data_IF_458487927859
#
_entry.id   IF_458487927859
#
_cell.length_a   1.000
_cell.length_b   1.000
_cell.length_c   1.000
_cell.angle_alpha   90.00
_cell.angle_beta   90.00
_cell.angle_gamma   90.00
#
_symmetry.space_group_name_H-M   'P 1'
#
loop_
_entity.id
_entity.type
_entity.pdbx_description
1 polymer ?
#
# COMPACT_ATOMS: atom_id res chain seq x y z
N UNK A 1 33.39 3.71 -15.28
CA UNK A 1 31.49 3.61 -15.98
C UNK A 1 30.49 3.04 -14.69
N UNK A 2 30.25 3.67 -13.72
CA UNK A 2 29.51 3.33 -12.76
C UNK A 2 28.17 4.68 -12.91
N UNK A 3 28.14 5.65 -13.30
CA UNK A 3 27.58 6.87 -13.03
C UNK A 3 26.59 7.09 -13.49
N UNK A 4 26.15 6.31 -14.97
CA UNK A 4 24.49 6.47 -15.84
C UNK A 4 23.49 5.05 -15.27
N UNK A 5 24.05 4.20 -14.63
CA UNK A 5 23.00 2.99 -13.69
C UNK A 5 22.39 3.94 -12.86
N UNK A 6 22.59 4.39 -12.17
CA UNK A 6 22.15 5.08 -10.51
C UNK A 6 21.27 6.10 -11.32
N UNK A 7 21.37 7.09 -11.93
CA UNK A 7 20.61 8.08 -12.47
C UNK A 7 18.80 7.30 -12.93
N UNK A 8 18.76 6.34 -13.69
CA UNK A 8 18.43 5.71 -14.15
C UNK A 8 17.19 5.39 -12.97
N UNK A 9 17.43 4.55 -12.04
CA UNK A 9 16.92 4.24 -11.08
C UNK A 9 16.00 5.13 -9.85
N UNK A 10 16.71 6.41 -9.89
CA UNK A 10 15.93 7.69 -9.40
C UNK A 10 14.44 8.21 -9.70
N UNK A 11 14.58 7.89 -11.28
CA UNK A 11 13.54 8.56 -11.87
C UNK A 11 12.12 7.28 -11.73
N UNK A 12 12.54 6.13 -11.22
CA UNK A 12 11.28 5.21 -11.20
C UNK A 12 11.10 5.07 -9.88
N UNK A 13 11.19 6.08 -8.79
CA UNK A 13 10.97 6.81 -7.64
C UNK A 13 9.82 7.69 -7.47
N UNK A 14 8.95 7.92 -6.89
CA UNK A 14 8.10 9.12 -6.14
C UNK A 14 9.09 9.88 -5.32
N UNK A 15 9.44 10.87 -5.67
CA UNK A 15 10.10 12.20 -4.91
C UNK A 15 9.50 12.31 -3.70
N UNK A 16 10.27 12.40 -2.39
CA UNK A 16 9.30 12.86 -1.35
C UNK A 16 9.21 14.61 -1.33
N UNK A 17 7.87 14.55 -0.12
CA UNK A 17 7.61 15.88 -0.18
C UNK A 17 8.77 16.78 0.37
N UNK A 18 8.83 18.25 0.51
CA UNK A 18 9.98 18.98 0.49
C UNK A 18 11.33 18.91 1.99
N UNK A 19 9.72 18.60 3.01
CA UNK A 19 10.58 18.39 4.41
C UNK A 19 10.85 17.15 4.83
N UNK A 20 10.04 15.97 4.45
CA UNK A 20 10.69 14.60 4.77
C UNK A 20 12.04 14.82 3.71
N UNK A 21 12.28 14.68 2.45
CA UNK A 21 13.19 15.16 1.67
C UNK A 21 14.55 15.71 2.63
N UNK A 22 13.88 16.91 3.04
CA UNK A 22 14.96 17.78 4.00
C UNK A 22 15.18 17.09 5.46
N UNK A 23 14.55 16.23 5.91
CA UNK A 23 14.87 16.01 7.30
C UNK A 23 15.39 14.16 7.06
N UNK A 24 15.85 13.49 5.72
CA UNK A 24 16.48 12.59 5.17
C UNK A 24 17.80 13.48 4.96
N UNK A 25 17.98 13.83 4.08
CA UNK A 25 19.23 14.92 4.15
C UNK A 25 20.13 15.44 5.13
N UNK A 26 19.04 15.81 6.50
CA UNK A 26 19.67 16.04 7.83
C UNK A 26 20.04 15.11 8.26
N UNK A 27 19.34 14.34 8.73
CA UNK A 27 19.77 12.47 9.08
C UNK A 27 21.18 12.28 8.62
N UNK A 28 21.82 12.77 7.28
CA UNK A 28 22.91 12.08 6.59
C UNK A 28 23.82 13.02 6.91
N UNK A 29 23.42 14.29 7.71
CA UNK A 29 24.51 15.35 7.98
C UNK A 29 24.56 16.32 7.22
N UNK A 30 24.37 16.28 5.89
CA UNK A 30 24.25 17.76 5.30
C UNK A 30 23.46 18.67 5.93
N UNK A 31 24.02 19.96 5.87
CA UNK A 31 23.55 21.13 6.39
C UNK A 31 23.05 22.22 5.73
N UNK A 32 24.20 22.07 4.34
CA UNK A 32 24.36 23.42 3.15
C UNK A 32 24.72 23.12 1.75
N UNK A 33 24.11 23.70 1.04
CA UNK A 33 24.22 23.39 -0.44
C UNK A 33 25.72 22.75 -0.79
N UNK A 34 26.35 22.71 -0.13
CA UNK A 34 28.16 22.60 -0.45
C UNK A 34 28.04 21.01 0.05
N UNK A 35 27.71 20.88 0.61
CA UNK A 35 27.42 19.44 1.91
C UNK A 35 26.66 18.46 0.91
N UNK A 36 25.13 18.83 0.23
CA UNK A 36 24.91 18.30 -0.75
C UNK A 36 24.82 18.32 -2.29
N UNK A 37 26.16 19.27 -2.74
CA UNK A 37 26.67 18.95 -4.05
C UNK A 37 27.86 18.12 -3.42
N UNK A 38 28.54 17.91 -2.85
CA UNK A 38 29.28 17.15 -2.58
C UNK A 38 28.68 15.72 -2.09
N UNK A 39 27.35 15.51 -1.70
CA UNK A 39 27.00 14.30 -1.45
C UNK A 39 26.42 13.60 -2.90
N UNK A 40 26.06 14.55 -4.02
CA UNK A 40 25.90 14.17 -5.34
C UNK A 40 26.89 13.60 -5.83
N UNK A 41 28.29 14.45 -5.73
CA UNK A 41 29.31 13.88 -6.55
C UNK A 41 30.26 13.23 -5.85
N UNK A 42 30.04 12.58 -4.59
CA UNK A 42 30.39 11.64 -3.58
C UNK A 42 31.75 11.65 -3.61
N UNK A 43 32.02 13.17 -2.86
CA UNK A 43 33.23 13.22 -2.94
C UNK A 43 33.50 13.85 -1.30
N UNK A 44 34.74 13.78 -0.60
CA UNK A 44 34.91 14.27 0.67
C UNK A 44 34.30 12.98 1.61
N UNK A 45 33.72 14.16 2.85
CA UNK A 45 32.63 13.46 3.58
C UNK A 45 31.90 12.43 3.03
N UNK A 46 31.30 12.11 1.99
CA UNK A 46 30.49 11.62 1.22
C UNK A 46 30.96 10.59 0.27
N UNK A 47 32.17 10.34 0.01
CA UNK A 47 32.99 9.05 -0.71
C UNK A 47 32.08 7.68 -1.02
N UNK A 48 31.42 7.51 0.51
CA UNK A 48 30.78 6.02 -0.08
C UNK A 48 29.00 6.09 0.09
N UNK A 49 28.69 7.22 0.18
CA UNK A 49 27.04 7.43 0.78
C UNK A 49 26.37 8.01 -0.75
N UNK A 50 25.66 7.70 -1.58
CA UNK A 50 24.59 8.06 -2.63
C UNK A 50 23.52 9.27 -1.94
N UNK A 51 23.14 10.18 -2.69
CA UNK A 51 22.21 11.14 -2.95
C UNK A 51 21.01 10.16 -2.52
N UNK A 52 20.01 9.65 -1.71
CA UNK A 52 18.77 8.76 -1.84
C UNK A 52 17.85 8.85 -3.24
N UNK A 53 17.45 8.41 -3.96
CA UNK A 53 16.65 8.35 -5.05
C UNK A 53 15.34 8.50 -4.56
N UNK A 54 14.57 8.82 -3.67
CA UNK A 54 13.49 9.63 -3.35
C UNK A 54 14.02 11.21 -2.66
N UNK A 55 15.09 11.79 -3.25
CA UNK A 55 15.25 12.77 -2.77
C UNK A 55 15.21 13.61 -4.24
N UNK A 56 15.13 14.87 -4.92
CA UNK A 56 15.24 15.17 -6.09
C UNK A 56 16.94 15.85 -6.17
N UNK A 57 17.72 15.75 -7.33
CA UNK A 57 18.92 15.94 -8.19
C UNK A 57 19.36 17.61 -7.39
N UNK A 58 17.55 18.31 -7.69
CA UNK A 58 18.15 20.09 -7.43
C UNK A 58 16.62 20.15 -6.90
N UNK A 59 16.87 20.03 -5.67
CA UNK A 59 15.81 20.77 -4.63
C UNK A 59 15.11 21.81 -5.25
N UNK A 60 15.85 23.41 -4.89
CA UNK A 60 15.85 24.26 -5.57
C UNK A 60 15.26 24.71 -7.02
N UNK A 61 14.91 23.54 -8.00
CA UNK A 61 14.12 24.09 -8.83
C UNK A 61 13.33 22.71 -8.80
N UNK A 62 12.70 22.04 -7.80
CA UNK A 62 11.71 21.07 -7.91
C UNK A 62 10.70 21.07 -6.98
N UNK A 63 11.12 21.85 -5.87
CA UNK A 63 9.93 22.23 -4.56
C UNK A 63 9.82 23.90 -4.68
N UNK A 64 8.33 24.07 -5.42
CA UNK A 64 7.86 25.23 -5.65
C UNK A 64 8.09 26.39 -4.38
N UNK A 65 7.76 25.51 -3.00
CA UNK A 65 7.99 26.24 -2.07
C UNK A 65 9.39 26.27 -1.21
N UNK A 66 10.35 25.81 -2.04
CA UNK A 66 11.77 26.25 -2.03
C UNK A 66 12.22 28.02 -2.09
N UNK A 67 12.88 28.55 -0.77
CA UNK A 67 13.60 29.90 -0.68
C UNK A 67 14.62 29.94 -0.20
N UNK A 68 15.22 29.06 0.21
CA UNK A 68 16.45 28.99 0.64
C UNK A 68 17.13 27.44 1.55
N UNK A 69 18.07 27.37 1.23
CA UNK A 69 19.03 26.21 1.60
C UNK A 69 18.82 26.29 3.07
N UNK A 70 18.86 27.36 4.05
CA UNK A 70 18.72 27.26 5.13
C UNK A 70 16.97 27.31 5.75
N UNK A 71 16.05 27.69 4.85
CA UNK A 71 14.81 27.14 5.07
C UNK A 71 14.30 25.94 4.69
N UNK A 72 15.05 25.26 3.79
CA UNK A 72 14.88 23.55 3.30
C UNK A 72 15.51 23.01 4.99
N UNK A 73 16.75 23.08 5.04
CA UNK A 73 17.50 22.33 6.02
C UNK A 73 16.75 23.08 7.40
N UNK A 74 15.79 23.91 7.36
CA UNK A 74 15.01 23.71 8.85
C UNK A 74 13.68 23.34 8.85
N UNK A 75 12.85 23.11 7.68
CA UNK A 75 11.70 22.50 7.61
C UNK A 75 12.60 20.81 7.84
N UNK A 76 13.41 20.13 7.35
CA UNK A 76 14.15 18.88 7.89
C UNK A 76 14.35 18.82 9.41
N UNK A 77 15.04 19.93 9.98
CA UNK A 77 15.29 19.47 11.37
C UNK A 77 13.71 19.86 12.08
N UNK A 78 12.50 21.10 11.70
CA UNK A 78 11.10 20.49 12.25
C UNK A 78 10.09 19.23 12.31
N UNK A 79 10.85 18.91 11.10
CA UNK A 79 10.16 17.55 10.92
C UNK A 79 10.19 16.22 11.69
N UNK A 80 12.02 16.21 12.12
CA UNK A 80 12.64 15.53 12.90
C UNK A 80 12.25 15.72 14.17
N UNK A 81 12.22 16.99 14.78
CA UNK A 81 11.55 17.02 16.17
C UNK A 81 10.01 17.50 16.17
N UNK A 82 9.16 16.90 15.47
CA UNK A 82 7.97 16.74 15.78
C UNK A 82 8.02 14.84 15.75
N UNK A 83 9.15 13.61 15.97
CA UNK A 83 9.05 12.72 16.26
C UNK A 83 8.37 11.68 14.94
N UNK A 84 8.66 12.60 13.80
CA UNK A 84 7.80 11.58 12.74
C UNK A 84 9.09 10.64 12.28
N UNK A 85 9.00 9.66 11.78
CA UNK A 85 9.90 9.10 11.22
C UNK A 85 9.58 9.33 9.76
N UNK A 86 11.20 9.20 9.11
CA UNK A 86 11.88 9.68 7.62
C UNK A 86 11.08 8.28 6.83
N UNK A 87 10.32 8.62 6.19
CA UNK A 87 9.85 7.57 4.87
C UNK A 87 11.14 7.15 4.27
N UNK A 88 11.26 5.74 4.23
CA UNK A 88 11.91 4.33 3.21
C UNK A 88 11.58 4.12 2.55
N UNK A 89 12.00 4.33 1.23
CA UNK A 89 11.46 3.47 0.10
C UNK A 89 11.36 2.27 0.00
N UNK A 90 9.83 1.84 0.07
CA UNK A 90 9.75 0.49 0.47
C UNK A 90 10.36 -0.79 -0.03
N UNK A 91 10.52 -2.28 0.94
CA UNK A 91 10.89 -3.19 0.35
C UNK A 91 9.64 -4.39 -1.05
N UNK A 92 10.30 -4.70 -2.01
CA UNK A 92 8.93 -5.67 -2.46
C UNK A 92 8.16 -5.58 -1.28
N UNK A 93 8.47 -6.85 -0.31
CA UNK A 93 7.67 -7.05 0.76
C UNK A 93 6.93 -6.38 1.44
N UNK A 94 7.15 -4.73 1.59
CA UNK A 94 6.40 -3.74 2.39
C UNK A 94 5.35 -3.36 1.48
N UNK A 95 5.96 -3.22 0.15
CA UNK A 95 5.12 -2.86 -0.56
C UNK A 95 3.54 -3.50 -0.86
N UNK A 96 4.31 -4.43 -1.27
CA UNK A 96 2.78 -5.88 -1.04
C UNK A 96 2.14 -5.66 0.31
N UNK A 97 2.46 -5.69 1.53
CA UNK A 97 1.98 -5.62 2.92
C UNK A 97 0.82 -4.00 2.76
N UNK A 98 1.30 -3.12 2.12
CA UNK A 98 0.74 -1.71 1.99
C UNK A 98 -0.29 -1.68 0.85
N UNK A 99 0.06 -2.57 -0.16
CA UNK A 99 -0.92 -2.64 -1.35
C UNK A 99 -2.31 -3.79 -0.64
N UNK A 100 -2.00 -4.37 -0.27
CA UNK A 100 -3.16 -5.19 0.91
C UNK A 100 -3.78 -4.45 1.86
N UNK A 101 -3.31 -3.45 2.28
CA UNK A 101 -4.27 -2.86 3.32
C UNK A 101 -4.67 -1.73 2.68
N UNK A 102 -4.30 -1.45 1.72
CA UNK A 102 -5.16 -0.42 1.11
C UNK A 102 -6.27 -1.11 -0.30
N UNK A 103 -6.13 -2.19 -0.20
CA UNK A 103 -6.91 -3.00 -1.33
C UNK A 103 -6.55 -2.88 -2.63
N UNK A 104 -5.49 -2.57 -3.03
CA UNK A 104 -4.74 -2.16 -4.53
C UNK A 104 -5.17 -3.42 -5.19
N UNK A 105 -5.65 -3.85 -5.74
CA UNK A 105 -5.89 -4.99 -6.16
C UNK A 105 -5.49 -4.72 -8.25
N UNK A 106 -5.52 -3.64 -8.16
CA UNK A 106 -5.36 -3.49 -10.16
C UNK A 106 -4.10 -2.12 -10.30
N UNK A 107 -3.68 -2.43 -11.53
CA UNK A 107 -2.82 -1.63 -11.66
C UNK A 107 -3.33 -0.19 -11.79
N UNK A 108 -4.69 0.14 -11.96
CA UNK A 108 -5.62 1.49 -12.03
C UNK A 108 -5.29 2.17 -10.75
N UNK A 109 -5.41 1.12 -9.78
CA UNK A 109 -5.68 1.43 -8.12
C UNK A 109 -4.32 1.63 -7.63
N UNK A 110 -3.10 1.24 -8.20
CA UNK A 110 -1.85 1.21 -7.76
C UNK A 110 -1.20 2.67 -8.55
N UNK A 111 -1.88 3.09 -9.73
CA UNK A 111 -1.42 4.51 -10.09
C UNK A 111 -2.38 5.10 -9.44
N UNK A 112 -3.53 4.98 -8.81
CA UNK A 112 -3.78 6.30 -8.34
C UNK A 112 -3.90 6.73 -6.86
N UNK A 113 -3.28 5.26 -5.68
CA UNK A 113 -2.75 5.40 -5.02
C UNK A 113 -1.05 6.65 -5.10
N UNK A 114 -0.35 6.31 -6.02
CA UNK A 114 0.36 6.79 -6.19
C UNK A 114 0.44 8.31 -6.54
N UNK A 115 -0.72 8.75 -6.75
CA UNK A 115 -1.18 9.79 -7.14
C UNK A 115 -1.32 10.73 -5.78
N UNK A 116 -1.74 10.18 -4.74
CA UNK A 116 -1.55 10.93 -3.39
C UNK A 116 -0.36 10.34 -3.00
N UNK A 117 1.01 11.33 -2.80
CA UNK A 117 2.11 11.07 -2.23
C UNK A 117 1.97 11.10 -1.03
N UNK A 118 1.14 11.64 -0.18
CA UNK A 118 1.14 10.82 1.33
C UNK A 118 0.84 9.98 1.66
N UNK A 119 0.24 8.89 0.91
CA UNK A 119 -0.51 8.09 1.17
C UNK A 119 0.56 6.27 1.37
N UNK A 120 1.58 6.83 0.30
CA UNK A 120 2.92 5.75 0.36
C UNK A 120 4.25 6.98 -0.37
N UNK A 121 4.64 7.38 0.67
CA UNK A 121 6.07 8.48 0.01
C UNK A 121 6.99 7.40 -0.10
N UNK A 122 8.03 7.49 -1.36
CA UNK A 122 9.00 7.19 -1.50
C UNK A 122 8.87 5.63 -2.46
N UNK A 123 7.55 5.71 -2.87
CA UNK A 123 6.99 4.47 -3.62
C UNK A 123 7.52 4.52 -5.22
N UNK A 124 8.00 3.22 -5.40
CA UNK A 124 8.29 3.05 -6.75
C UNK A 124 7.04 2.76 -7.84
N UNK A 125 7.17 4.22 -9.40
CA UNK A 125 6.57 4.23 -9.82
C UNK A 125 6.02 2.86 -10.65
N UNK A 126 7.01 2.36 -10.91
CA UNK A 126 7.54 1.63 -12.27
C UNK A 126 8.44 0.43 -11.09
N UNK A 127 7.51 -0.63 -10.21
CA UNK A 127 7.56 -1.12 -9.60
C UNK A 127 8.87 -2.97 -10.34
N UNK A 128 8.14 -3.13 -11.62
CA UNK A 128 8.27 -4.18 -12.24
C UNK A 128 9.91 -3.68 -12.80
N UNK A 129 10.38 -2.55 -12.63
CA UNK A 129 11.94 -2.48 -13.33
C UNK A 129 12.70 -1.87 -11.60
N UNK A 130 12.31 -1.27 -10.44
CA UNK A 130 12.65 -1.49 -9.63
C UNK A 130 13.15 -2.42 -9.17
N UNK A 131 12.66 -2.97 -8.67
CA UNK A 131 12.61 -4.47 -7.80
C UNK A 131 12.90 -5.99 -8.82
N UNK A 132 13.33 -5.00 -10.14
CA UNK A 132 13.59 -6.37 -10.91
C UNK A 132 14.06 -8.06 -11.06
N UNK A 133 15.08 -7.43 -9.91
CA UNK A 133 15.60 -8.66 -9.40
C UNK A 133 14.67 -9.87 -8.17
N UNK A 134 13.93 -9.58 -7.92
CA UNK A 134 12.61 -10.29 -7.35
C UNK A 134 11.20 -9.75 -7.86
N UNK A 135 11.01 -9.05 -8.88
CA UNK A 135 10.07 -8.96 -9.28
C UNK A 135 9.56 -10.14 -10.35
N UNK A 136 8.02 -11.10 -9.58
CA UNK A 136 7.33 -11.96 -9.97
C UNK A 136 6.13 -11.54 -10.75
N UNK A 137 5.60 -10.77 -11.20
CA UNK A 137 4.96 -9.88 -11.95
C UNK A 137 3.15 -9.41 -11.21
N UNK A 138 2.94 -8.80 -12.11
CA UNK A 138 1.88 -7.94 -11.41
C UNK A 138 0.38 -8.81 -10.50
N UNK A 139 0.50 -9.92 -10.57
CA UNK A 139 -0.58 -10.52 -10.47
C UNK A 139 0.26 -11.12 -8.18
N UNK A 140 0.79 -10.88 -8.20
CA UNK A 140 1.65 -11.67 -7.36
C UNK A 140 2.40 -10.17 -6.32
N UNK A 141 2.17 -9.04 -6.76
CA UNK A 141 2.58 -7.66 -6.62
C UNK A 141 1.15 -7.22 -6.09
N UNK A 142 0.09 -7.48 -6.78
CA UNK A 142 -1.24 -6.48 -6.48
C UNK A 142 -2.00 -6.96 -4.97
N UNK A 143 -2.35 -6.87 -4.20
CA UNK A 143 -3.35 -7.40 -3.48
C UNK A 143 -4.36 -8.22 -4.27
N UNK A 144 -4.64 -9.65 -3.51
CA UNK A 144 -5.29 -10.43 -4.28
C UNK A 144 -7.07 -9.84 -4.66
N UNK A 145 -7.10 -9.69 -6.13
CA UNK A 145 -8.17 -9.51 -7.01
C UNK A 145 -9.14 -10.24 -6.31
N UNK A 146 -9.58 -10.52 -5.19
CA UNK A 146 -10.94 -10.99 -4.79
C UNK A 146 -12.20 -10.03 -4.44
N UNK A 147 -13.43 -10.39 -5.31
CA UNK A 147 -14.63 -9.76 -5.47
C UNK A 147 -15.39 -9.96 -4.10
N UNK A 148 -14.47 -10.80 -3.40
CA UNK A 148 -15.46 -11.44 -2.09
C UNK A 148 -14.20 -11.57 -1.05
N UNK A 149 -14.61 -11.29 0.36
CA UNK A 149 -14.01 -11.00 1.52
C UNK A 149 -13.45 -12.54 2.06
N UNK A 150 -12.35 -13.06 2.49
CA UNK A 150 -12.34 -14.90 2.80
C UNK A 150 -13.62 -15.28 3.28
N UNK A 151 -13.82 -16.58 3.14
CA UNK A 151 -14.97 -17.10 3.46
C UNK A 151 -15.38 -17.11 5.20
N UNK A 152 -14.20 -16.98 5.97
CA UNK A 152 -14.16 -17.29 7.76
C UNK A 152 -14.92 -15.16 7.70
N UNK A 153 -14.03 -14.48 6.84
CA UNK A 153 -14.65 -13.28 7.25
C UNK A 153 -15.78 -12.88 7.23
N UNK A 154 -16.25 -13.40 5.68
CA UNK A 154 -17.58 -13.63 4.98
C UNK A 154 -18.78 -13.77 5.85
N UNK A 155 -18.37 -15.25 6.64
CA UNK A 155 -19.35 -15.81 7.95
C UNK A 155 -19.42 -14.76 9.15
N UNK A 156 -18.33 -14.29 9.80
CA UNK A 156 -18.67 -13.41 10.76
C UNK A 156 -19.37 -12.58 10.48
N UNK A 157 -19.47 -11.63 9.15
CA UNK A 157 -19.99 -10.49 8.70
C UNK A 157 -21.78 -11.11 8.73
N UNK A 158 -21.91 -12.51 8.20
CA UNK A 158 -23.73 -12.62 7.65
C UNK A 158 -24.29 -13.16 8.61
N UNK A 159 -23.17 -14.04 9.89
CA UNK A 159 -24.00 -14.01 10.94
C UNK A 159 -24.36 -12.97 12.09
N UNK A 160 -24.06 -12.19 11.72
CA UNK A 160 -24.48 -10.77 12.39
C UNK A 160 -26.20 -10.61 11.82
N UNK A 161 -26.11 -11.04 10.96
CA UNK A 161 -27.65 -10.27 10.69
C UNK A 161 -28.81 -12.01 11.19
N UNK A 162 -28.15 -13.36 12.03
CA UNK A 162 -28.68 -13.65 12.24
C UNK A 162 -30.03 -14.17 11.31
N UNK A 163 -30.10 -14.63 10.24
CA UNK A 163 -30.51 -15.17 9.13
C UNK A 163 -30.82 -16.50 9.00
N UNK A 164 -31.93 -17.10 9.40
CA UNK A 164 -32.39 -18.65 9.41
C UNK A 164 -32.49 -19.39 8.41
N UNK A 165 -32.46 -18.88 7.01
CA UNK A 165 -32.44 -19.41 5.53
C UNK A 165 -31.52 -18.99 4.59
N UNK A 166 -31.24 -20.10 3.44
CA UNK A 166 -31.44 -19.19 2.44
C UNK A 166 -31.98 -17.92 2.00
N UNK A 167 -33.21 -18.28 1.88
CA UNK A 167 -34.25 -17.30 1.37
C UNK A 167 -34.32 -15.76 2.31
N UNK A 168 -34.08 -15.96 3.32
CA UNK A 168 -33.92 -14.55 3.93
C UNK A 168 -32.76 -13.91 3.25
N UNK A 169 -31.39 -14.30 2.70
CA UNK A 169 -30.27 -14.04 2.62
C UNK A 169 -30.31 -14.05 1.17
N UNK A 170 -31.60 -13.98 0.14
CA UNK A 170 -31.36 -13.79 -0.87
C UNK A 170 -32.16 -12.38 -1.15
N UNK A 171 -33.33 -12.53 0.26
CA UNK A 171 -34.11 -11.32 0.23
C UNK A 171 -33.17 -10.45 0.21
N UNK A 172 -32.53 -10.67 1.51
CA UNK A 172 -31.53 -9.67 1.73
C UNK A 172 -30.45 -8.47 1.01
N UNK A 173 -30.47 -9.55 -0.19
CA UNK A 173 -29.31 -9.16 -1.17
C UNK A 173 -30.30 -8.57 -2.48
N UNK A 174 -31.71 -9.09 -2.12
CA UNK A 174 -32.26 -8.70 -3.43
C UNK A 174 -33.21 -7.23 -3.06
N UNK A 175 -32.88 -6.84 -2.00
CA UNK A 175 -33.24 -5.60 -1.34
C UNK A 175 -31.81 -4.68 -0.98
N UNK A 176 -30.79 -4.86 -1.53
CA UNK A 176 -29.45 -4.67 -1.76
C UNK A 176 -28.84 -4.29 -0.34
N UNK A 177 -29.64 -4.78 0.83
CA UNK A 177 -28.77 -4.79 1.58
C UNK A 177 -27.96 -5.56 2.12
N UNK A 178 -27.44 -5.98 1.07
CA UNK A 178 -26.38 -7.34 0.72
C UNK A 178 -24.89 -6.61 1.35
N UNK A 179 -24.24 -6.98 2.55
CA UNK A 179 -22.74 -6.69 2.49
C UNK A 179 -21.91 -6.36 1.78
N UNK A 180 -20.97 -5.49 1.45
CA UNK A 180 -19.84 -5.34 0.60
C UNK A 180 -18.98 -6.48 0.60
N UNK A 181 -18.47 -6.63 -0.44
CA UNK A 181 -17.68 -8.17 -0.45
C UNK A 181 -18.13 -9.40 -0.28
N UNK A 182 -19.64 -9.81 0.15
CA UNK A 182 -20.05 -10.93 -0.16
C UNK A 182 -20.76 -11.54 -1.25
N UNK A 183 -20.64 -12.41 -1.49
CA UNK A 183 -21.75 -13.12 -3.18
C UNK A 183 -22.67 -13.21 -2.72
N UNK A 184 -23.72 -12.94 -3.30
CA UNK A 184 -25.35 -13.35 -3.63
C UNK A 184 -25.13 -14.86 -3.40
N UNK A 185 -24.36 -15.92 -4.36
CA UNK A 185 -24.56 -16.89 -4.44
C UNK A 185 -23.14 -17.38 -3.72
N UNK A 186 -22.95 -17.61 -2.03
CA UNK A 186 -21.76 -18.07 -1.58
C UNK A 186 -21.63 -19.44 -1.78
N UNK A 187 -22.34 -20.39 -2.29
CA UNK A 187 -21.96 -21.89 -2.63
C UNK A 187 -21.15 -21.88 -4.18
N UNK A 188 -21.76 -20.79 -4.85
CA UNK A 188 -20.64 -20.77 -6.43
C UNK A 188 -19.19 -19.96 -6.26
N UNK A 189 -19.56 -18.97 -5.22
CA UNK A 189 -18.13 -17.96 -5.03
C UNK A 189 -17.13 -18.60 -3.99
N UNK A 190 -17.77 -19.47 -3.18
CA UNK A 190 -16.55 -19.60 -1.82
C UNK A 190 -16.42 -21.66 -2.26
N UNK A 191 -15.46 -22.13 -2.58
CA UNK A 191 -15.18 -23.29 -2.75
C UNK A 191 -15.17 -23.98 -1.58
N UNK A 192 -15.08 -23.36 -0.13
CA UNK A 192 -15.06 -23.65 1.17
C UNK A 192 -16.61 -24.04 2.06
N UNK A 193 -17.59 -23.40 1.17
CA UNK A 193 -18.87 -23.56 1.26
C UNK A 193 -19.50 -24.49 1.73
N UNK A 194 -19.40 -25.37 3.22
CA UNK A 194 -20.15 -26.51 3.54
C UNK A 194 -22.03 -26.45 3.24
N UNK A 195 -22.42 -25.51 3.53
CA UNK A 195 -23.84 -25.23 3.36
C UNK A 195 -24.41 -24.29 3.94
N UNK A 196 -25.70 -23.42 4.24
CA UNK A 196 -26.33 -22.13 4.28
C UNK A 196 -26.19 -22.43 6.36
N UNK A 197 -26.29 -23.70 6.89
CA UNK A 197 -26.54 -23.45 8.51
C UNK A 197 -24.87 -23.15 8.85
N UNK A 198 -24.01 -23.56 8.13
CA UNK A 198 -22.76 -22.98 8.75
C UNK A 198 -22.08 -21.76 8.30
N UNK A 199 -22.51 -21.77 6.94
CA UNK A 199 -23.07 -20.10 6.36
C UNK A 199 -23.73 -19.02 7.38
N UNK A 200 -24.56 -19.53 7.70
CA UNK A 200 -25.53 -18.22 8.30
C UNK A 200 -25.21 -18.54 9.57
N UNK A 201 -24.73 -19.48 10.36
CA UNK A 201 -24.88 -19.45 11.94
C UNK A 201 -25.52 -20.11 12.60
N UNK A 202 -26.93 -20.51 11.77
CA UNK A 202 -28.33 -21.79 12.43
C UNK A 202 -28.13 -23.17 12.29
N UNK A 203 -28.77 -23.69 13.60
CA UNK A 203 -29.09 -25.27 13.69
C UNK A 203 -29.82 -25.64 12.36
N UNK A 204 -30.26 -26.71 11.60
CA UNK A 204 -31.05 -27.31 11.57
C UNK A 204 -31.94 -27.69 12.03
N UNK A 205 -33.10 -27.68 11.76
CA UNK A 205 -34.93 -28.20 12.56
C UNK A 205 -34.22 -29.66 12.63
N UNK A 206 -34.46 -30.65 13.21
CA UNK A 206 -34.01 -31.74 13.45
C UNK A 206 -35.65 -31.66 13.43
N UNK A 207 -35.37 -32.94 11.85
CA UNK A 207 -36.71 -33.58 11.78
C UNK A 207 -37.21 -34.88 12.59
N UNK A 208 -37.83 -34.74 13.40
CA UNK A 208 -38.46 -36.03 13.88
C UNK A 208 -39.72 -36.53 12.73
N UNK A 209 -38.90 -37.53 12.39
CA UNK A 209 -40.09 -38.50 11.76
C UNK A 209 -40.94 -38.85 12.44
N UNK A 210 -42.27 -38.43 12.40
CA UNK A 210 -43.50 -38.42 12.67
C UNK A 210 -44.10 -40.26 12.36
N UNK A 211 -43.44 -41.54 12.65
CA UNK A 211 -44.71 -42.45 12.11
C UNK A 211 -45.53 -42.49 12.92
N UNK A 212 -46.44 -42.22 11.36
CA UNK A 212 -48.19 -42.07 11.03
C UNK A 212 -48.59 -43.35 11.46
N UNK A 213 -49.84 -43.55 12.57
CA UNK A 213 -49.78 -44.87 13.38
C UNK A 213 -51.23 -45.14 12.49
#
# INVERSE_FOLDING_TARGET
MAKQADTSISRLISKLPMDMAAAKLVKMGVETSYDFKHLTLQEGRFEQVSRPYDVPGNPATFYDNFTSWEHFIQAGRDYLDSGKEVPEIPSYEDMKKILKEHKVDTRQKFKQLLKNKDAVPSAPKAPERYYADSWEGWDEFLAPNSRFLPYEEAKKIVRTFRLLSSGHWRELCRRGARPEGIPSLPHRDYPEFEGWPEFLGYEKPRYTRREQK
#
